data_IF_355218421124
#
_entry.id   IF_355218421124
#
_cell.length_a   1.000
_cell.length_b   1.000
_cell.length_c   1.000
_cell.angle_alpha   90.00
_cell.angle_beta   90.00
_cell.angle_gamma   90.00
#
_symmetry.space_group_name_H-M   'P 1'
#
loop_
_entity.id
_entity.type
_entity.pdbx_description
1 polymer ?
#
# COMPACT_ATOMS: atom_id res chain seq x y z
N UNK A 1 14.93 -5.67 -11.36
CA UNK A 1 16.05 -5.11 -12.39
C UNK A 1 16.51 -3.63 -11.44
N UNK A 2 17.73 -3.34 -11.00
CA UNK A 2 17.97 -2.01 -10.37
C UNK A 2 17.70 -2.38 -8.98
N UNK A 3 18.11 -1.47 -7.98
CA UNK A 3 17.36 -1.30 -6.65
C UNK A 3 18.00 0.00 -6.45
N UNK A 4 17.85 0.93 -6.55
CA UNK A 4 18.79 2.42 -5.94
C UNK A 4 17.89 2.22 -4.67
N UNK A 5 18.49 3.14 -3.25
CA UNK A 5 17.75 3.02 -2.53
C UNK A 5 16.77 4.16 -2.64
N UNK A 6 15.76 4.39 -1.58
CA UNK A 6 14.60 5.19 -1.50
C UNK A 6 14.62 6.32 -0.04
N UNK A 7 15.92 6.24 0.38
CA UNK A 7 16.28 8.21 1.07
C UNK A 7 16.86 8.69 -0.01
N UNK A 8 18.46 8.30 -0.26
CA UNK A 8 18.78 9.43 -1.37
C UNK A 8 19.34 9.39 -2.72
N UNK A 9 18.06 8.23 -3.29
CA UNK A 9 17.64 7.99 -4.57
C UNK A 9 16.01 7.69 -4.22
N UNK A 10 15.42 7.71 -5.88
CA UNK A 10 14.11 7.60 -6.04
C UNK A 10 13.29 5.89 -5.65
N UNK A 11 14.34 5.02 -5.03
CA UNK A 11 13.89 3.48 -4.80
C UNK A 11 12.96 3.05 -5.54
N UNK A 12 13.10 2.80 -6.55
CA UNK A 12 11.99 2.26 -7.73
C UNK A 12 13.20 1.39 -8.66
N UNK A 13 12.54 0.37 -9.36
CA UNK A 13 13.25 -0.44 -10.15
C UNK A 13 13.11 0.30 -12.03
N UNK A 14 14.14 -0.52 -12.73
CA UNK A 14 14.53 0.22 -13.80
C UNK A 14 13.47 1.25 -14.46
N UNK A 15 13.26 2.33 -15.19
CA UNK A 15 12.68 2.90 -16.62
C UNK A 15 12.39 1.61 -17.72
N UNK A 16 13.80 1.30 -17.92
CA UNK A 16 13.47 -0.02 -18.88
C UNK A 16 12.67 -1.40 -18.62
N UNK A 17 12.65 -1.86 -17.76
CA UNK A 17 11.89 -2.56 -17.14
C UNK A 17 10.78 -2.35 -17.46
N UNK A 18 10.09 -1.29 -16.62
CA UNK A 18 9.00 -1.10 -16.43
C UNK A 18 8.03 -0.72 -17.90
N UNK A 19 8.88 0.01 -19.01
CA UNK A 19 8.58 0.42 -19.89
C UNK A 19 8.23 -0.66 -20.81
N UNK A 20 9.28 -1.91 -20.99
CA UNK A 20 8.82 -3.36 -21.60
C UNK A 20 8.20 -4.08 -21.17
N UNK A 21 7.85 -4.16 -19.80
CA UNK A 21 6.85 -4.98 -19.18
C UNK A 21 5.44 -4.27 -19.93
N UNK A 22 4.94 -2.71 -19.54
CA UNK A 22 4.14 -2.56 -20.50
C UNK A 22 3.84 -2.48 -22.15
N UNK A 23 4.67 -3.10 -22.85
CA UNK A 23 4.87 -3.53 -23.96
C UNK A 23 4.07 -5.12 -24.39
N UNK A 24 4.68 -5.59 -23.33
CA UNK A 24 4.22 -7.32 -23.39
C UNK A 24 3.05 -7.76 -22.30
N UNK A 25 3.02 -6.89 -21.41
CA UNK A 25 1.46 -7.19 -20.56
C UNK A 25 0.40 -6.64 -20.69
N UNK A 26 -0.60 -6.63 -20.30
CA UNK A 26 -1.73 -5.96 -20.32
C UNK A 26 -1.81 -5.10 -18.81
N UNK A 27 -1.51 -5.62 -17.84
CA UNK A 27 -1.11 -5.12 -16.62
C UNK A 27 0.43 -5.14 -16.06
N UNK A 28 1.12 -4.30 -15.55
CA UNK A 28 2.61 -4.50 -14.68
C UNK A 28 1.92 -3.43 -13.43
N UNK A 29 2.39 -4.76 -12.59
CA UNK A 29 2.47 -4.55 -11.25
C UNK A 29 4.11 -3.67 -11.00
N UNK A 30 4.15 -2.67 -10.35
CA UNK A 30 5.57 -2.09 -9.99
C UNK A 30 5.55 -1.77 -8.39
N UNK A 31 6.52 -1.83 -7.86
CA UNK A 31 6.81 -0.93 -6.39
C UNK A 31 7.64 0.30 -6.44
N UNK A 32 7.52 1.03 -5.13
CA UNK A 32 8.48 1.77 -4.82
C UNK A 32 9.03 1.82 -3.55
N UNK A 33 10.30 1.48 -2.84
CA UNK A 33 10.46 1.53 -1.25
C UNK A 33 10.16 2.30 -0.27
N UNK A 34 10.20 1.86 0.98
CA UNK A 34 9.67 2.76 1.82
C UNK A 34 7.93 2.95 1.93
N UNK A 35 7.51 4.02 2.61
CA UNK A 35 5.91 4.43 2.60
C UNK A 35 5.77 5.42 1.34
N UNK A 36 4.44 5.63 1.49
CA UNK A 36 4.07 6.41 0.49
C UNK A 36 4.14 8.44 -0.10
N UNK A 37 5.15 8.21 1.53
CA UNK A 37 5.47 9.83 1.56
C UNK A 37 6.89 10.15 1.39
N UNK A 38 7.69 8.58 0.43
CA UNK A 38 8.62 8.61 -0.17
C UNK A 38 8.87 7.75 -0.92
N UNK A 39 8.20 6.73 -1.46
CA UNK A 39 8.52 6.16 -2.62
C UNK A 39 7.33 6.50 -3.39
N UNK A 40 6.47 6.46 -3.49
CA UNK A 40 5.17 6.59 -3.84
C UNK A 40 5.34 8.78 -4.74
N UNK A 41 6.19 9.59 -3.54
CA UNK A 41 6.57 10.43 -3.91
C UNK A 41 7.11 10.66 -5.19
N UNK A 42 8.16 9.78 -5.17
CA UNK A 42 9.60 10.23 -5.88
C UNK A 42 8.83 9.17 -7.48
N UNK A 43 8.52 8.31 -6.85
CA UNK A 43 7.72 7.32 -8.47
C UNK A 43 7.09 8.27 -9.11
N UNK A 44 6.53 9.26 -8.75
CA UNK A 44 5.45 10.22 -9.15
C UNK A 44 6.23 11.44 -9.92
N UNK A 45 6.90 12.31 -8.76
CA UNK A 45 7.42 13.43 -9.22
C UNK A 45 8.51 12.92 -10.03
N UNK A 46 9.92 11.98 -9.72
CA UNK A 46 10.60 11.92 -10.65
C UNK A 46 10.81 10.99 -11.14
N UNK A 47 10.28 9.66 -11.40
CA UNK A 47 10.05 8.26 -12.21
C UNK A 47 8.90 8.69 -13.54
N UNK A 48 7.96 8.81 -12.89
CA UNK A 48 6.82 9.01 -14.22
C UNK A 48 6.42 10.54 -14.94
N UNK A 49 7.63 11.71 -14.04
CA UNK A 49 7.69 12.58 -14.68
C UNK A 49 8.70 12.36 -15.65
N UNK A 50 9.69 11.83 -15.52
CA UNK A 50 10.83 11.62 -16.61
C UNK A 50 10.72 10.86 -17.43
N UNK A 51 10.03 9.62 -17.27
CA UNK A 51 10.19 8.51 -17.88
C UNK A 51 8.51 8.80 -18.81
N UNK A 52 7.76 10.00 -18.48
CA UNK A 52 6.27 9.88 -19.33
C UNK A 52 5.24 8.43 -19.05
N UNK A 53 5.83 8.38 -17.96
CA UNK A 53 4.60 7.03 -17.17
C UNK A 53 3.57 8.00 -16.78
N UNK A 54 2.21 6.66 -16.56
CA UNK A 54 0.86 7.44 -16.05
C UNK A 54 0.51 6.15 -15.61
N UNK A 55 0.61 6.34 -14.01
CA UNK A 55 -0.26 5.22 -13.52
C UNK A 55 -1.22 5.27 -13.27
N UNK A 56 -2.07 4.17 -13.85
CA UNK A 56 -3.54 3.92 -13.67
C UNK A 56 -4.25 3.85 -12.32
N UNK A 57 -3.63 3.19 -11.17
CA UNK A 57 -3.86 3.01 -10.19
C UNK A 57 -2.87 3.07 -8.76
N UNK A 58 -3.08 2.97 -7.55
CA UNK A 58 -2.43 2.65 -6.58
C UNK A 58 -2.50 1.90 -5.54
N UNK A 59 -1.90 0.51 -5.08
CA UNK A 59 -2.30 -0.27 -3.76
C UNK A 59 -1.50 0.21 -2.82
N UNK A 60 -2.48 0.50 -2.05
CA UNK A 60 -1.88 0.75 -0.71
C UNK A 60 -1.61 -0.27 0.51
N UNK A 61 -0.34 -1.00 0.56
CA UNK A 61 -0.50 -2.07 1.67
C UNK A 61 -0.60 -1.96 3.06
N UNK A 62 -1.27 -2.11 3.68
CA UNK A 62 -1.27 -1.80 5.33
C UNK A 62 -1.32 -3.45 6.07
N UNK A 63 -1.42 -2.97 7.41
CA UNK A 63 -1.71 -4.47 8.24
C UNK A 63 -2.24 -4.04 9.45
N UNK A 64 -3.03 -4.56 10.17
CA UNK A 64 -3.95 -4.25 11.21
C UNK A 64 -2.29 -3.98 12.57
N UNK A 65 -1.13 -4.85 12.74
CA UNK A 65 -0.12 -5.16 13.33
C UNK A 65 0.57 -3.21 13.15
N UNK A 66 0.61 -2.98 11.84
CA UNK A 66 1.33 -1.75 11.41
C UNK A 66 0.79 -0.67 11.90
N UNK A 67 -0.84 -0.29 12.30
CA UNK A 67 -1.37 0.51 12.38
C UNK A 67 -1.46 0.50 13.93
N UNK A 68 -1.52 -0.95 14.67
CA UNK A 68 -1.50 -0.71 16.10
C UNK A 68 -0.53 0.04 16.40
N UNK A 69 1.20 -0.60 15.59
CA UNK A 69 1.92 0.15 16.29
C UNK A 69 2.03 1.87 15.96
N UNK A 70 1.50 2.37 15.02
CA UNK A 70 1.31 3.54 14.59
C UNK A 70 0.54 4.40 16.19
N UNK A 71 -0.47 3.78 16.68
CA UNK A 71 -1.30 3.77 17.36
C UNK A 71 -0.26 3.88 18.42
N UNK A 72 0.73 3.65 18.51
CA UNK A 72 1.71 3.20 19.71
C UNK A 72 1.54 2.32 20.49
N UNK A 73 1.47 1.17 19.88
CA UNK A 73 1.39 -0.25 20.84
C UNK A 73 2.71 -0.69 20.27
N UNK A 74 3.61 -1.31 21.44
CA UNK A 74 5.00 -2.32 21.52
C UNK A 74 5.35 -2.93 20.16
N UNK A 75 6.33 -3.28 19.96
CA UNK A 75 6.35 -4.33 18.22
C UNK A 75 5.71 -5.80 19.59
N UNK A 76 6.71 -5.61 20.86
CA UNK A 76 6.11 -7.22 21.28
C UNK A 76 4.78 -7.52 21.65
N UNK A 77 3.40 -6.57 21.57
CA UNK A 77 2.09 -6.59 22.04
C UNK A 77 1.43 -6.50 20.95
N UNK A 78 1.66 -6.89 19.42
CA UNK A 78 1.11 -6.19 18.15
C UNK A 78 -0.15 -7.52 18.25
N UNK A 79 0.13 -8.64 18.64
CA UNK A 79 -0.29 -10.37 18.41
C UNK A 79 -1.87 -9.80 19.35
N UNK A 80 -2.17 -8.97 20.57
CA UNK A 80 -3.60 -9.22 21.07
C UNK A 80 -4.02 -8.22 20.14
N UNK A 81 -5.71 -8.24 20.41
CA UNK A 81 -6.84 -6.95 19.84
C UNK A 81 -6.52 -6.13 20.43
N UNK A 82 -6.37 -4.88 19.64
CA UNK A 82 -6.58 -3.28 19.89
C UNK A 82 -7.19 -2.50 19.03
N UNK A 83 -8.15 -2.45 19.03
CA UNK A 83 -9.24 -1.83 18.14
C UNK A 83 -9.11 -0.54 18.21
N UNK A 84 -8.75 0.09 19.56
CA UNK A 84 -8.79 1.68 19.99
C UNK A 84 -7.44 2.03 19.72
N UNK A 85 -5.86 1.70 19.81
CA UNK A 85 -4.82 2.03 19.48
C UNK A 85 -4.84 1.58 17.73
N UNK A 86 -5.30 0.49 16.88
CA UNK A 86 -5.26 0.72 15.51
C UNK A 86 -5.88 1.74 14.73
N UNK A 87 -7.55 2.33 15.63
CA UNK A 87 -8.00 3.65 15.16
C UNK A 87 -7.02 4.97 15.34
N UNK A 88 -5.87 4.79 16.33
CA UNK A 88 -5.23 5.76 16.65
C UNK A 88 -4.03 5.88 15.45
N UNK A 89 -3.93 4.67 14.90
CA UNK A 89 -2.87 4.56 14.09
C UNK A 89 -3.25 4.87 12.83
N UNK A 90 -4.53 4.60 12.21
CA UNK A 90 -5.67 4.73 11.18
C UNK A 90 -4.91 6.02 10.61
N UNK A 91 -4.38 7.08 11.29
CA UNK A 91 -4.06 8.73 10.63
C UNK A 91 -2.77 9.04 10.05
N UNK A 92 -1.98 7.71 9.80
CA UNK A 92 -1.32 7.12 8.70
C UNK A 92 -1.44 6.59 7.88
N UNK A 93 -2.03 6.01 7.57
CA UNK A 93 -2.78 5.27 6.46
C UNK A 93 -3.67 6.58 5.75
N UNK A 94 -4.96 7.65 6.15
CA UNK A 94 -5.56 8.16 6.01
C UNK A 94 -4.47 9.37 5.05
N UNK A 95 -3.83 9.51 6.08
CA UNK A 95 -2.37 10.33 5.48
C UNK A 95 -1.88 10.62 3.76
N UNK A 96 -1.72 8.87 4.14
CA UNK A 96 -1.16 8.17 2.76
C UNK A 96 -2.30 8.12 1.21
N UNK A 97 -3.58 8.00 1.29
CA UNK A 97 -4.81 8.34 1.04
C UNK A 97 -4.52 9.47 0.14
N UNK A 98 -4.66 10.52 0.93
CA UNK A 98 -4.53 11.82 1.16
C UNK A 98 -3.60 12.26 -0.22
N UNK A 99 -2.37 11.17 0.51
CA UNK A 99 -1.01 11.98 -0.59
C UNK A 99 -1.13 11.58 -2.25
N UNK A 100 -2.04 10.66 -2.38
CA UNK A 100 -2.13 9.54 -3.24
C UNK A 100 -3.24 10.07 -4.24
N UNK A 101 -4.90 10.69 -3.84
CA UNK A 101 -5.33 11.70 -4.14
C UNK A 101 -4.90 12.82 -4.77
N UNK A 102 -4.16 13.75 -4.23
CA UNK A 102 -3.46 15.00 -5.16
C UNK A 102 -2.73 14.34 -6.30
N UNK A 103 -2.33 13.28 -6.30
CA UNK A 103 -1.73 12.91 -7.90
C UNK A 103 -2.93 12.25 -8.76
N UNK A 104 -4.21 12.67 -8.52
CA UNK A 104 -5.20 12.34 -9.28
C UNK A 104 -5.57 10.97 -9.95
N UNK A 105 -4.71 9.79 -8.67
CA UNK A 105 -4.66 8.38 -9.29
C UNK A 105 -5.79 7.62 -7.93
N UNK A 106 -6.56 6.44 -8.73
CA UNK A 106 -7.39 6.09 -8.09
C UNK A 106 -6.58 4.92 -7.02
N UNK A 107 -7.11 4.79 -5.70
CA UNK A 107 -6.14 4.27 -4.59
C UNK A 107 -7.41 2.96 -4.11
N UNK A 108 -6.78 1.63 -3.95
CA UNK A 108 -7.13 0.85 -3.11
C UNK A 108 -6.23 0.21 -1.86
N UNK A 109 -7.21 0.22 -0.78
CA UNK A 109 -6.02 -0.54 0.53
C UNK A 109 -6.21 -2.12 0.31
N UNK A 110 -4.90 -2.56 0.22
CA UNK A 110 -4.81 -3.96 0.37
C UNK A 110 -4.14 -4.55 2.01
N UNK A 111 -5.04 -4.91 2.66
CA UNK A 111 -4.69 -5.54 3.90
C UNK A 111 -3.81 -6.72 3.55
N UNK A 112 -2.76 -7.05 4.11
CA UNK A 112 -1.97 -8.46 4.41
C UNK A 112 -2.38 -8.90 5.84
N UNK A 113 -3.31 -9.95 5.60
CA UNK A 113 -3.97 -10.57 6.80
C UNK A 113 -2.71 -11.54 7.52
N UNK A 114 -2.48 -11.27 8.92
CA UNK A 114 -2.09 -12.39 10.09
C UNK A 114 -3.49 -13.14 10.64
N UNK A 115 -2.67 -14.01 11.33
CA UNK A 115 -3.53 -15.09 11.59
C UNK A 115 -4.37 -14.37 13.02
N UNK A 116 -3.69 -13.52 13.30
CA UNK A 116 -4.00 -12.47 15.15
C UNK A 116 -4.73 -11.57 14.87
N UNK A 117 -5.20 -11.15 13.24
CA UNK A 117 -5.84 -9.78 12.92
C UNK A 117 -7.60 -10.19 13.42
N UNK A 118 -8.21 -9.58 13.74
CA UNK A 118 -9.21 -9.61 14.28
C UNK A 118 -10.51 -9.15 13.25
N UNK A 119 -11.86 -9.78 13.29
CA UNK A 119 -12.62 -8.90 12.19
C UNK A 119 -13.18 -7.67 12.51
N UNK A 120 -12.98 -7.36 14.05
CA UNK A 120 -13.88 -6.57 14.25
C UNK A 120 -12.35 -5.17 14.12
N UNK A 121 -10.66 -5.69 13.96
CA UNK A 121 -9.67 -4.90 13.32
C UNK A 121 -9.53 -4.44 12.10
N UNK A 122 -10.25 -5.59 11.37
CA UNK A 122 -10.47 -5.13 9.71
C UNK A 122 -11.26 -4.18 9.55
N UNK A 123 -12.68 -4.56 10.24
CA UNK A 123 -13.42 -3.88 9.94
C UNK A 123 -13.81 -2.07 10.03
N UNK A 124 -13.11 -1.93 11.57
CA UNK A 124 -12.29 -0.38 11.77
C UNK A 124 -11.50 0.26 10.72
N UNK A 125 -10.67 -0.49 9.82
CA UNK A 125 -9.90 -0.50 8.55
C UNK A 125 -11.31 0.07 7.56
N UNK A 126 -11.90 -0.73 7.12
CA UNK A 126 -12.36 -0.74 6.19
C UNK A 126 -13.34 0.50 5.91
N UNK A 127 -14.19 0.77 7.28
CA UNK A 127 -14.86 1.81 8.08
C UNK A 127 -14.22 3.30 7.92
N UNK A 128 -12.98 3.01 8.14
CA UNK A 128 -12.29 4.73 7.63
C UNK A 128 -11.70 4.91 6.64
N UNK A 129 -11.20 3.77 5.50
CA UNK A 129 -11.14 4.06 4.27
C UNK A 129 -12.46 4.38 3.32
N UNK A 130 -13.66 3.70 3.52
CA UNK A 130 -14.78 4.56 3.05
C UNK A 130 -14.70 6.20 3.49
N UNK A 131 -14.41 6.61 4.39
CA UNK A 131 -14.41 8.04 4.16
C UNK A 131 -13.74 8.78 3.22
N UNK A 132 -12.67 7.75 2.72
CA UNK A 132 -11.48 8.70 1.50
C UNK A 132 -12.18 7.92 0.00
N UNK A 133 -13.44 7.04 0.27
CA UNK A 133 -13.91 6.72 -1.46
C UNK A 133 -12.79 5.35 -1.45
N UNK A 134 -11.54 4.53 -0.74
CA UNK A 134 -10.82 3.72 -1.27
C UNK A 134 -11.28 2.19 -0.29
N UNK A 135 -11.38 1.45 -1.65
CA UNK A 135 -11.99 -0.04 -1.21
C UNK A 135 -10.96 -0.80 -0.62
N UNK A 136 -11.49 -1.85 0.40
CA UNK A 136 -10.02 -2.81 1.24
C UNK A 136 -10.59 -4.13 1.43
N UNK A 137 -9.17 -4.31 0.51
CA UNK A 137 -9.64 -5.98 0.41
C UNK A 137 -8.58 -6.78 1.11
N UNK A 138 -8.95 -7.58 2.14
CA UNK A 138 -8.31 -8.70 2.36
C UNK A 138 -6.88 -9.61 2.05
N UNK A 139 -5.78 -9.72 2.09
CA UNK A 139 -5.29 -10.28 1.44
C UNK A 139 -4.06 -11.42 2.17
N UNK A 140 -4.45 -12.48 1.46
CA UNK A 140 -3.75 -13.82 1.93
C UNK A 140 -2.53 -14.70 1.15
N UNK A 141 -2.16 -14.38 0.70
CA UNK A 141 -1.40 -14.28 -0.65
C UNK A 141 -0.12 -15.24 -0.18
N UNK A 142 0.10 -14.70 1.01
CA UNK A 142 1.37 -15.14 1.83
C UNK A 142 1.27 -16.81 1.73
N UNK A 143 -0.31 -16.96 2.22
CA UNK A 143 -0.65 -18.16 2.46
C UNK A 143 -1.49 -19.24 1.40
N UNK A 144 -1.86 -18.32 0.88
CA UNK A 144 -2.76 -19.39 -0.58
C UNK A 144 -2.07 -18.67 -1.34
N UNK A 145 -0.90 -17.99 -1.91
CA UNK A 145 -0.64 -18.22 -3.00
C UNK A 145 -1.71 -16.68 -4.08
N UNK A 146 -1.68 -17.16 -5.06
CA UNK A 146 -2.29 -15.74 -5.97
C UNK A 146 -3.83 -16.08 -5.65
N UNK A 147 -4.33 -17.05 -5.47
CA UNK A 147 -5.86 -17.31 -4.41
C UNK A 147 -6.28 -16.45 -3.66
N UNK A 148 -5.34 -15.91 -2.62
CA UNK A 148 -5.27 -15.02 -1.68
C UNK A 148 -5.44 -13.56 -2.42
N UNK A 149 -5.47 -13.16 -3.42
CA UNK A 149 -5.26 -11.48 -4.00
C UNK A 149 -6.36 -11.75 -5.17
N UNK A 150 -7.15 -12.84 -5.39
CA UNK A 150 -8.07 -12.22 -6.79
C UNK A 150 -9.06 -11.16 -6.42
N UNK A 151 -9.95 -10.86 -5.21
CA UNK A 151 -10.61 -9.65 -4.87
C UNK A 151 -9.84 -8.80 -5.22
N UNK A 152 -8.61 -8.52 -4.80
CA UNK A 152 -7.88 -7.23 -5.35
C UNK A 152 -7.38 -7.09 -6.51
N UNK A 153 -7.27 -8.19 -7.24
CA UNK A 153 -7.00 -8.13 -8.75
C UNK A 153 -8.51 -7.39 -9.51
N UNK A 154 -9.26 -6.46 -9.31
CA UNK A 154 -10.12 -5.93 -10.23
C UNK A 154 -9.36 -4.56 -10.69
#
# INVERSE_FOLDING_TARGET
>A
HGGPFANIAHGCNSVRATKMALKLSDYVVTEAGFGADLGAEKFFNIKCRKAGLKPDAVVLVATARALKMHGGVAKADLNAENVTALVDGLENLGRHLRNIEQFGVPAVVAINKFVSDTPAEIDAIRAYCREFGAEVFECSHWADGGAGTEQLAV
#
